data_IF_950388493396
#
_entry.id   IF_950388493396
#
_cell.length_a   1.000
_cell.length_b   1.000
_cell.length_c   1.000
_cell.angle_alpha   90.00
_cell.angle_beta   90.00
_cell.angle_gamma   90.00
#
_symmetry.space_group_name_H-M   'P 1'
#
loop_
_entity.id
_entity.type
_entity.pdbx_description
1 polymer ?
#
# COMPACT_ATOMS: atom_id res chain seq x y z
N UNK A 1 -2.90 -25.03 -8.03
CA UNK A 1 -3.99 -23.76 -8.30
C UNK A 1 -3.59 -22.77 -6.82
N UNK A 2 -3.17 -21.70 -7.30
CA UNK A 2 -2.87 -20.69 -5.76
C UNK A 2 -3.92 -20.02 -5.96
N UNK A 3 -4.25 -19.81 -4.55
CA UNK A 3 -5.24 -19.32 -4.30
C UNK A 3 -4.69 -17.62 -4.07
N UNK A 4 -5.54 -16.60 -4.61
CA UNK A 4 -5.36 -15.66 -4.42
C UNK A 4 -6.25 -14.42 -4.39
N UNK A 5 -6.08 -13.30 -3.99
CA UNK A 5 -7.35 -12.51 -3.88
C UNK A 5 -8.08 -11.92 -4.88
N UNK A 6 -9.05 -10.98 -4.95
CA UNK A 6 -9.60 -10.23 -5.76
C UNK A 6 -8.17 -9.26 -6.18
N UNK A 7 -8.48 -9.09 -5.24
CA UNK A 7 -7.00 -7.42 -4.91
C UNK A 7 -5.41 -7.73 -5.29
N UNK A 8 -4.45 -6.84 -5.98
CA UNK A 8 -3.47 -6.63 -5.79
C UNK A 8 -3.03 -5.63 -4.96
N UNK A 9 -2.13 -5.57 -3.95
CA UNK A 9 -1.70 -4.03 -3.45
C UNK A 9 0.28 -4.38 -3.49
N UNK A 10 0.01 -3.02 -4.11
CA UNK A 10 1.52 -2.67 -4.80
C UNK A 10 1.79 -1.39 -3.74
N UNK A 11 2.86 -1.72 -3.06
CA UNK A 11 3.89 -0.55 -2.70
C UNK A 11 4.90 0.41 -3.47
N UNK A 12 4.87 1.05 -3.59
CA UNK A 12 6.16 2.17 -4.44
C UNK A 12 6.13 3.47 -4.09
N UNK A 13 7.26 3.57 -4.15
CA UNK A 13 8.24 4.94 -4.58
C UNK A 13 7.94 6.00 -2.74
N UNK A 14 7.75 5.00 -1.68
CA UNK A 14 7.40 5.54 -0.43
C UNK A 14 7.92 4.53 0.88
N UNK A 15 8.29 5.29 1.84
CA UNK A 15 8.94 4.39 3.17
C UNK A 15 7.84 3.73 3.12
N UNK A 16 7.95 2.51 3.90
CA UNK A 16 6.92 1.57 4.67
C UNK A 16 7.92 0.91 5.84
N UNK A 17 6.63 0.63 6.84
CA UNK A 17 7.35 -0.68 7.85
C UNK A 17 6.28 -2.11 7.72
N UNK A 18 6.59 -2.83 8.24
CA UNK A 18 5.48 -4.24 8.70
C UNK A 18 5.91 -4.45 9.50
N UNK A 19 4.90 -4.68 10.57
CA UNK A 19 4.82 -5.10 12.27
C UNK A 19 3.56 -6.83 11.97
N UNK A 20 3.84 -7.23 12.79
CA UNK A 20 3.06 -8.49 12.96
C UNK A 20 3.21 -7.88 14.97
N UNK A 21 1.36 -7.80 15.26
CA UNK A 21 1.20 -7.87 16.76
C UNK A 21 2.04 -6.68 17.51
N UNK A 22 1.84 -5.37 16.22
CA UNK A 22 2.85 -4.16 16.57
C UNK A 22 4.15 -4.03 17.17
N UNK A 23 4.69 -5.40 16.55
CA UNK A 23 6.34 -5.47 16.49
C UNK A 23 6.74 -5.68 15.16
N UNK A 24 6.97 -4.62 15.06
CA UNK A 24 8.08 -4.51 13.89
C UNK A 24 9.12 -5.61 13.28
N UNK A 25 8.71 -5.67 11.70
CA UNK A 25 9.19 -6.89 11.43
C UNK A 25 10.77 -6.41 10.34
N UNK A 26 10.07 -5.61 9.55
CA UNK A 26 11.03 -4.75 8.47
C UNK A 26 10.71 -3.66 8.49
N UNK A 27 11.44 -2.73 7.40
CA UNK A 27 11.01 -1.15 6.93
C UNK A 27 12.08 -1.35 5.81
N UNK A 28 11.92 -0.03 4.75
CA UNK A 28 11.74 0.30 3.12
C UNK A 28 14.08 -0.10 3.25
N UNK A 29 14.39 0.31 4.46
CA UNK A 29 15.72 0.35 4.50
C UNK A 29 16.22 -1.05 5.07
N UNK A 30 15.51 -2.08 5.24
CA UNK A 30 16.06 -3.24 5.85
C UNK A 30 16.44 -4.09 4.93
N UNK A 31 17.19 -4.99 5.27
CA UNK A 31 17.92 -6.15 4.15
C UNK A 31 17.11 -6.79 3.44
N UNK A 32 17.64 -7.44 2.38
CA UNK A 32 16.35 -7.93 1.25
C UNK A 32 15.88 -9.44 1.73
N UNK A 33 16.64 -10.11 2.77
CA UNK A 33 15.90 -11.24 3.43
C UNK A 33 14.98 -10.84 4.63
N UNK A 34 15.21 -9.85 5.29
CA UNK A 34 14.85 -9.29 6.56
C UNK A 34 12.67 -8.85 5.90
N UNK A 35 13.50 -8.03 5.02
CA UNK A 35 12.06 -7.43 4.04
C UNK A 35 11.47 -8.97 2.93
N UNK A 36 12.10 -9.57 2.37
CA UNK A 36 11.31 -10.66 2.08
C UNK A 36 10.82 -11.67 3.18
N UNK A 37 11.32 -11.94 4.29
CA UNK A 37 10.35 -12.77 5.46
C UNK A 37 9.50 -11.46 5.81
N UNK A 38 9.62 -10.47 6.25
CA UNK A 38 8.10 -9.58 6.50
C UNK A 38 7.24 -9.55 5.69
N UNK A 39 7.37 -10.02 4.18
CA UNK A 39 6.09 -9.35 3.23
C UNK A 39 5.59 -10.78 3.04
N UNK A 40 6.16 -12.08 3.27
CA UNK A 40 5.56 -13.29 3.47
C UNK A 40 4.72 -13.48 4.85
N UNK A 41 5.40 -12.63 5.69
CA UNK A 41 4.12 -12.80 7.19
C UNK A 41 2.79 -12.54 6.72
N UNK A 42 2.39 -10.95 5.88
CA UNK A 42 1.49 -10.69 5.97
C UNK A 42 0.85 -11.08 4.28
N UNK A 43 1.45 -11.55 3.45
CA UNK A 43 1.40 -12.11 2.23
C UNK A 43 -0.10 -13.28 2.23
N UNK A 44 -0.99 -13.34 2.32
CA UNK A 44 -2.08 -14.78 2.21
C UNK A 44 -3.05 -13.71 3.43
N UNK A 45 -2.77 -12.90 4.28
CA UNK A 45 -3.69 -12.38 4.90
C UNK A 45 -5.00 -11.20 4.39
N UNK A 46 -6.18 -11.75 5.11
CA UNK A 46 -6.97 -10.29 4.67
C UNK A 46 -6.82 -9.47 4.75
N UNK A 47 -6.94 -8.24 4.34
CA UNK A 47 -6.32 -6.95 4.27
C UNK A 47 -8.44 -6.70 4.69
N UNK A 48 -8.11 -5.73 5.98
CA UNK A 48 -9.44 -5.41 6.51
C UNK A 48 -9.85 -4.19 6.47
N UNK A 49 -8.68 -3.14 6.19
CA UNK A 49 -8.86 -2.26 6.52
C UNK A 49 -8.12 -1.22 5.93
N UNK A 50 -7.79 -0.36 5.31
CA UNK A 50 -6.73 1.09 5.02
C UNK A 50 -7.36 2.21 5.14
N UNK A 51 -6.73 2.67 6.11
CA UNK A 51 -7.00 4.05 7.00
C UNK A 51 -5.62 5.45 7.32
N UNK A 52 -5.98 6.60 7.52
CA UNK A 52 -5.01 7.21 7.77
C UNK A 52 -4.64 7.02 8.53
N UNK A 53 -2.74 6.91 8.42
CA UNK A 53 -1.62 6.72 9.44
C UNK A 53 -1.75 7.95 10.31
N UNK A 54 -0.75 8.02 11.63
CA UNK A 54 -0.47 9.10 12.11
C UNK A 54 0.53 10.25 11.60
N UNK A 55 1.17 10.10 11.21
CA UNK A 55 1.63 11.20 10.46
C UNK A 55 0.82 11.34 9.14
N UNK A 56 1.77 12.47 8.63
CA UNK A 56 1.08 13.20 7.43
C UNK A 56 1.00 12.67 5.73
N UNK A 57 0.39 12.56 5.62
CA UNK A 57 0.06 11.99 4.38
C UNK A 57 0.42 10.02 4.10
N UNK A 58 0.49 9.71 5.56
CA UNK A 58 0.52 8.39 5.84
C UNK A 58 -0.44 7.48 5.74
N UNK A 59 -0.47 6.10 5.70
CA UNK A 59 -1.32 5.22 5.47
C UNK A 59 -1.32 3.99 6.29
N UNK A 60 -2.46 3.15 6.84
CA UNK A 60 -2.08 2.76 7.89
C UNK A 60 -3.16 0.87 7.09
N UNK A 61 -2.56 -0.10 6.76
CA UNK A 61 -3.33 -1.32 6.39
C UNK A 61 -3.27 -2.44 7.51
N UNK A 62 -4.64 -2.49 7.93
CA UNK A 62 -4.73 -3.90 9.08
C UNK A 62 -5.08 -5.21 8.31
N UNK A 63 -4.22 -6.05 8.74
CA UNK A 63 -4.82 -7.35 8.08
C UNK A 63 -5.47 -8.23 9.61
N UNK A 64 -5.89 -9.34 9.13
CA UNK A 64 -7.33 -10.43 10.27
C UNK A 64 -6.12 -11.16 10.93
N UNK A 65 -4.60 -11.67 10.59
CA UNK A 65 -3.81 -12.15 11.34
C UNK A 65 -3.09 -11.35 12.52
N UNK A 66 -2.93 -10.08 12.79
CA UNK A 66 -2.92 -9.17 12.91
C UNK A 66 -1.27 -8.51 12.79
N UNK A 67 -1.57 -8.88 11.11
CA UNK A 67 -0.48 -8.10 10.33
C UNK A 67 -0.65 -6.33 10.24
N UNK A 68 0.60 -5.62 9.76
CA UNK A 68 0.27 -4.14 10.01
C UNK A 68 0.91 -3.73 8.52
N UNK A 69 0.38 -3.03 8.10
CA UNK A 69 1.35 -2.30 6.65
C UNK A 69 1.89 -0.69 6.96
N UNK A 70 2.30 0.05 6.75
CA UNK A 70 1.85 1.42 7.24
C UNK A 70 3.21 2.27 6.18
N UNK A 71 2.61 2.67 5.17
CA UNK A 71 3.57 3.45 4.54
C UNK A 71 3.23 5.18 4.76
N UNK A 72 4.12 5.76 4.06
CA UNK A 72 4.68 7.41 4.11
C UNK A 72 5.68 7.74 3.03
N UNK A 73 5.39 9.05 2.76
CA UNK A 73 6.18 9.36 1.78
C UNK A 73 7.55 9.54 2.23
N UNK A 74 8.25 9.59 1.01
CA UNK A 74 10.17 8.99 1.12
C UNK A 74 10.45 9.86 0.75
N UNK A 75 9.95 11.16 0.39
CA UNK A 75 11.09 12.43 0.98
C UNK A 75 9.68 13.83 0.21
N UNK A 76 10.40 14.81 0.07
CA UNK A 76 9.45 16.23 -0.24
C UNK A 76 8.36 16.00 -1.49
N UNK A 77 9.36 15.11 -2.47
CA UNK A 77 8.18 15.36 -3.65
C UNK A 77 6.92 14.58 -3.34
N UNK A 78 5.78 15.22 -3.20
CA UNK A 78 4.56 15.04 -2.83
C UNK A 78 3.49 14.32 -3.95
N UNK A 79 4.41 14.24 -5.05
CA UNK A 79 3.52 13.92 -6.61
C UNK A 79 3.68 12.81 -7.24
N UNK A 80 4.95 11.73 -6.08
CA UNK A 80 4.57 10.24 -6.85
C UNK A 80 3.53 9.38 -5.94
N UNK A 81 3.51 8.40 -6.52
CA UNK A 81 2.25 7.62 -6.09
C UNK A 81 3.03 6.62 -4.79
N UNK A 82 2.31 6.55 -3.96
CA UNK A 82 2.99 5.59 -2.74
C UNK A 82 2.22 4.26 -2.95
N UNK A 83 1.36 4.21 -3.25
CA UNK A 83 0.46 2.26 -3.25
C UNK A 83 -0.30 2.74 -4.38
N UNK A 84 -0.60 1.03 -4.82
CA UNK A 84 -1.52 0.63 -6.04
C UNK A 84 -2.34 -0.50 -5.70
N UNK A 85 -3.68 -0.04 -5.43
CA UNK A 85 -4.75 -1.57 -5.37
C UNK A 85 -5.45 -2.20 -6.53
N UNK A 86 -4.98 -3.15 -7.13
CA UNK A 86 -5.55 -3.01 -8.36
C UNK A 86 -7.19 -4.21 -8.25
N UNK A 87 -7.87 -4.22 -8.59
CA UNK A 87 -9.15 -4.76 -9.05
C UNK A 87 -9.08 -5.98 -10.15
N UNK A 88 -8.88 -7.20 -10.19
CA UNK A 88 -8.63 -7.88 -11.02
C UNK A 88 -9.35 -8.23 -11.94
N UNK A 89 -10.97 -7.85 -11.56
CA UNK A 89 -12.04 -8.00 -12.58
C UNK A 89 -12.48 -7.22 -13.65
N UNK A 90 -12.25 -5.93 -12.91
CA UNK A 90 -12.54 -4.81 -13.39
C UNK A 90 -11.28 -4.07 -14.11
N UNK A 91 -10.19 -4.32 -13.70
CA UNK A 91 -9.07 -3.28 -14.43
C UNK A 91 -8.53 -2.53 -13.63
N UNK A 92 -9.71 -1.98 -12.59
CA UNK A 92 -10.07 -1.09 -12.13
C UNK A 92 -8.16 -0.77 -11.34
N UNK A 93 -7.90 0.63 -10.94
CA UNK A 93 -6.83 0.53 -10.00
C UNK A 93 -7.17 1.65 -8.60
N UNK A 94 -7.15 1.35 -7.23
CA UNK A 94 -7.36 2.84 -6.83
C UNK A 94 -5.76 2.94 -6.32
N UNK A 95 -5.10 4.08 -6.41
CA UNK A 95 -3.66 4.92 -6.67
C UNK A 95 -4.15 5.52 -5.42
N UNK A 96 -2.90 5.71 -4.67
CA UNK A 96 -2.97 6.66 -3.68
C UNK A 96 -1.76 7.31 -3.65
N UNK A 97 -1.48 9.11 -3.42
CA UNK A 97 -0.41 9.43 -4.09
C UNK A 97 0.37 10.20 -2.65
N UNK A 98 1.59 10.69 -2.58
CA UNK A 98 2.33 10.98 -1.67
C UNK A 98 1.73 12.50 -0.57
N UNK A 99 0.71 13.17 -1.75
CA UNK A 99 0.07 14.58 -0.64
C UNK A 99 -1.17 13.64 0.14
N UNK A 100 -1.07 12.36 0.21
CA UNK A 100 -2.68 11.76 0.40
C UNK A 100 -3.82 11.99 -0.28
N UNK A 101 -3.30 11.96 -1.22
CA UNK A 101 -4.92 11.74 -2.32
C UNK A 101 -5.02 10.98 -3.21
N UNK A 102 -6.72 10.25 -3.26
CA UNK A 102 -6.63 8.71 -4.21
C UNK A 102 -7.28 9.56 -5.69
N UNK A 103 -7.30 8.76 -6.51
CA UNK A 103 -7.85 8.14 -7.48
C UNK A 103 -7.86 6.79 -7.98
N UNK A 104 -9.16 6.37 -8.51
CA UNK A 104 -9.99 5.25 -8.95
C UNK A 104 -10.31 5.42 -10.13
N UNK A 105 -9.59 4.41 -11.28
CA UNK A 105 -10.11 4.55 -12.38
C UNK A 105 -9.50 2.80 -13.25
N UNK A 106 -9.66 3.24 -14.32
CA UNK A 106 -8.99 1.78 -14.91
C UNK A 106 -7.69 2.39 -15.33
N UNK A 107 -6.29 0.73 -15.14
CA UNK A 107 -5.14 1.15 -15.27
C UNK A 107 -4.47 1.50 -16.05
N UNK A 108 -5.23 1.62 -17.52
CA UNK A 108 -5.05 2.28 -18.94
C UNK A 108 -5.37 3.80 -18.45
N UNK A 109 -5.66 4.14 -17.59
CA UNK A 109 -6.07 5.82 -17.61
C UNK A 109 -4.91 6.55 -18.10
N UNK A 110 -4.66 7.52 -18.32
CA UNK A 110 -3.45 8.18 -18.18
C UNK A 110 -2.91 8.90 -17.25
N UNK A 111 -2.24 9.93 -17.04
CA UNK A 111 -1.93 10.99 -15.44
C UNK A 111 -2.84 12.08 -15.67
N UNK A 112 -2.87 12.43 -16.96
CA UNK A 112 -3.32 13.80 -17.39
C UNK A 112 -5.58 13.80 -17.16
N UNK A 113 -5.36 12.45 -16.98
CA UNK A 113 -7.33 11.93 -16.65
C UNK A 113 -7.49 11.44 -15.02
N UNK A 114 -6.17 10.84 -14.47
CA UNK A 114 -6.38 11.08 -13.31
C UNK A 114 -7.39 12.15 -12.32
N UNK A 115 -7.92 11.77 -12.13
CA UNK A 115 -9.02 12.40 -10.87
C UNK A 115 -8.62 12.21 -9.39
N UNK A 116 -7.83 13.18 -8.54
CA UNK A 116 -7.38 13.21 -7.56
C UNK A 116 -7.93 13.98 -6.75
N UNK A 117 -8.60 12.85 -5.17
CA UNK A 117 -9.32 13.22 -4.68
C UNK A 117 -9.38 13.28 -2.92
N UNK A 118 -9.27 14.12 -2.30
CA UNK A 118 -9.18 13.66 -0.47
C UNK A 118 -10.16 12.51 -0.76
N UNK A 119 -9.38 11.37 0.35
CA UNK A 119 -10.58 10.49 1.05
C UNK A 119 -10.47 11.08 2.50
#
# INVERSE_FOLDING_TARGET
>A
MTVTGRWHLWIYCCNWLIAQDDKELAHSESPDDVMTFATQRIDGQKLLSVERGARPHSWLFNFDLGGQLRTWPYDDDLSCEQWFLHERDSGNVLAARADGLISYGPATRTAKDEDWTPM
#
